data_IF_167431224644
#
_entry.id   IF_167431224644
#
_cell.length_a   1.000
_cell.length_b   1.000
_cell.length_c   1.000
_cell.angle_alpha   90.00
_cell.angle_beta   90.00
_cell.angle_gamma   90.00
#
_symmetry.space_group_name_H-M   'P 1'
#
loop_
_entity.id
_entity.type
_entity.pdbx_description
1 polymer ?
#
# COMPACT_ATOMS: atom_id res chain seq x y z
N UNK A 1 -51.02 52.40 -19.37
CA UNK A 1 -51.04 53.69 -20.31
C UNK A 1 -49.22 53.55 -20.75
N UNK A 2 -48.94 53.26 -22.25
CA UNK A 2 -48.37 53.88 -23.11
C UNK A 2 -46.76 53.46 -23.11
N UNK A 3 -45.76 53.48 -23.83
CA UNK A 3 -45.81 52.99 -25.43
C UNK A 3 -44.48 52.78 -25.48
N UNK A 4 -44.40 51.66 -26.76
CA UNK A 4 -44.15 51.65 -27.65
C UNK A 4 -42.73 52.61 -28.25
N UNK A 5 -41.55 52.03 -28.49
CA UNK A 5 -40.93 52.48 -29.80
C UNK A 5 -40.15 50.95 -30.27
N UNK A 6 -40.08 50.70 -31.47
CA UNK A 6 -39.50 49.90 -31.92
C UNK A 6 -38.80 51.12 -33.18
N UNK A 7 -37.59 50.48 -33.40
CA UNK A 7 -37.19 50.65 -35.21
C UNK A 7 -35.72 49.69 -35.16
N UNK A 8 -36.37 49.23 -36.66
CA UNK A 8 -35.79 48.58 -37.71
C UNK A 8 -34.60 49.63 -38.53
N UNK A 9 -33.38 48.61 -38.73
CA UNK A 9 -33.01 48.65 -40.17
C UNK A 9 -31.47 47.77 -40.09
N UNK A 10 -31.72 46.98 -41.05
CA UNK A 10 -31.76 46.78 -42.67
C UNK A 10 -30.18 46.45 -43.19
N UNK A 11 -29.83 45.37 -43.21
CA UNK A 11 -29.04 44.32 -44.27
C UNK A 11 -27.99 45.40 -45.12
N UNK A 12 -26.31 44.44 -44.93
CA UNK A 12 -25.99 43.73 -46.26
C UNK A 12 -25.85 42.48 -45.80
N UNK A 13 -25.76 41.58 -47.36
CA UNK A 13 -24.68 40.49 -47.50
C UNK A 13 -24.32 41.09 -48.49
N UNK A 14 -22.73 40.57 -48.43
CA UNK A 14 -21.72 40.22 -49.72
C UNK A 14 -21.48 38.79 -49.06
N UNK A 15 -21.62 38.25 -50.34
CA UNK A 15 -21.27 36.80 -50.80
C UNK A 15 -20.42 37.33 -51.46
N UNK A 16 -19.27 36.03 -51.07
CA UNK A 16 -17.70 35.64 -51.58
C UNK A 16 -17.46 34.33 -51.32
N UNK A 17 -17.67 33.52 -51.90
CA UNK A 17 -16.85 32.22 -52.49
C UNK A 17 -15.53 32.00 -52.18
N UNK A 18 -15.05 31.48 -51.67
CA UNK A 18 -13.62 31.13 -51.66
C UNK A 18 -13.39 29.86 -51.65
N UNK A 19 -12.52 28.83 -52.37
CA UNK A 19 -12.83 27.38 -52.45
C UNK A 19 -12.20 26.34 -51.53
N UNK A 20 -12.17 25.47 -51.32
CA UNK A 20 -11.90 24.04 -50.64
C UNK A 20 -10.36 23.62 -50.47
N UNK A 21 -10.12 24.29 -49.81
CA UNK A 21 -8.51 23.30 -49.10
C UNK A 21 -8.93 22.64 -47.79
N UNK A 22 -8.90 21.31 -47.81
CA UNK A 22 -8.73 20.73 -46.99
C UNK A 22 -7.66 20.87 -45.57
N UNK A 23 -8.47 21.52 -44.47
CA UNK A 23 -7.56 21.50 -43.26
C UNK A 23 -8.45 20.36 -42.45
N UNK A 24 -7.72 19.27 -42.13
CA UNK A 24 -7.77 18.96 -40.93
C UNK A 24 -8.17 19.39 -39.95
N UNK A 25 -9.23 19.37 -38.71
CA UNK A 25 -9.51 19.90 -37.64
C UNK A 25 -8.36 19.01 -36.60
N UNK A 26 -7.49 20.52 -35.47
CA UNK A 26 -7.52 19.98 -35.17
C UNK A 26 -7.63 18.72 -34.52
N UNK A 27 -7.14 17.61 -33.50
CA UNK A 27 -8.24 16.86 -32.21
C UNK A 27 -8.58 18.18 -31.20
N UNK A 28 -9.89 17.79 -30.57
CA UNK A 28 -9.77 18.55 -29.37
C UNK A 28 -9.32 17.78 -28.39
N UNK A 29 -7.84 18.99 -27.79
CA UNK A 29 -7.89 17.92 -26.74
C UNK A 29 -8.59 18.05 -25.91
N UNK A 30 -8.24 16.83 -24.94
CA UNK A 30 -9.43 16.40 -23.82
C UNK A 30 -8.77 17.83 -22.89
N UNK A 31 -9.78 18.18 -21.88
CA UNK A 31 -9.81 19.26 -20.64
C UNK A 31 -8.60 18.71 -20.47
N UNK A 32 -7.11 19.26 -19.60
CA UNK A 32 -6.40 19.26 -19.08
C UNK A 32 -7.24 19.03 -17.53
N UNK A 33 -6.84 17.69 -17.04
CA UNK A 33 -7.43 17.98 -15.86
C UNK A 33 -6.63 19.32 -14.72
N UNK A 34 -7.34 20.33 -14.14
CA UNK A 34 -6.96 21.07 -13.46
C UNK A 34 -6.05 20.90 -12.43
N UNK A 35 -4.63 21.25 -12.59
CA UNK A 35 -3.41 20.46 -11.86
C UNK A 35 -3.71 20.94 -10.93
N UNK A 36 -4.59 21.55 -9.78
CA UNK A 36 -5.09 22.29 -8.70
C UNK A 36 -5.68 21.44 -7.96
N UNK A 37 -6.54 20.53 -8.69
CA UNK A 37 -6.98 19.63 -7.86
C UNK A 37 -6.63 18.09 -7.63
N UNK A 38 -5.46 17.60 -8.34
CA UNK A 38 -4.73 16.26 -7.88
C UNK A 38 -3.96 15.79 -6.81
N UNK A 39 -3.77 14.45 -6.50
CA UNK A 39 -3.30 14.53 -4.82
C UNK A 39 -2.30 14.71 -4.82
N UNK A 40 -1.40 14.81 -5.98
CA UNK A 40 0.01 15.51 -6.04
C UNK A 40 0.15 17.31 -5.86
N UNK A 41 -0.83 17.68 -6.37
CA UNK A 41 -0.49 19.11 -5.93
C UNK A 41 -1.33 19.19 -4.85
N UNK A 42 -2.10 18.69 -4.49
CA UNK A 42 -2.42 18.70 -2.83
C UNK A 42 -1.67 18.70 -1.54
N UNK A 43 -1.11 17.57 -1.73
CA UNK A 43 0.21 17.06 -0.95
C UNK A 43 1.18 18.06 -1.01
N UNK A 44 1.62 18.50 -2.34
CA UNK A 44 2.77 20.01 -2.30
C UNK A 44 2.40 20.84 -1.58
N UNK A 45 1.01 21.29 -1.79
CA UNK A 45 0.26 22.48 -1.54
C UNK A 45 0.42 22.37 0.22
N UNK A 46 0.71 21.58 0.57
CA UNK A 46 0.36 20.98 2.33
C UNK A 46 1.07 21.08 2.96
N UNK A 47 2.37 20.93 1.85
CA UNK A 47 3.74 20.31 2.35
C UNK A 47 4.37 18.85 2.72
N UNK A 48 3.16 18.26 3.05
CA UNK A 48 3.34 16.69 4.21
C UNK A 48 2.47 15.71 3.16
N UNK A 49 3.59 14.52 2.88
CA UNK A 49 2.83 12.88 2.43
C UNK A 49 2.90 12.50 3.93
N UNK A 50 1.36 12.37 3.93
CA UNK A 50 0.87 11.11 5.05
C UNK A 50 0.85 9.80 4.88
N UNK A 51 1.72 8.90 5.28
CA UNK A 51 1.54 7.46 5.34
C UNK A 51 1.04 6.89 6.29
N UNK A 52 0.38 5.70 6.15
CA UNK A 52 -0.72 4.92 6.75
C UNK A 52 0.16 3.93 6.85
N UNK A 53 0.78 3.36 8.24
CA UNK A 53 1.60 2.28 8.86
C UNK A 53 1.02 1.44 9.78
N UNK A 54 1.45 0.26 10.22
CA UNK A 54 1.33 -0.39 11.79
C UNK A 54 2.75 -0.50 12.11
N UNK A 55 2.62 -1.15 13.07
CA UNK A 55 3.89 -1.57 13.71
C UNK A 55 4.14 -2.95 13.21
N UNK A 56 5.11 -3.05 12.42
CA UNK A 56 5.85 -4.25 11.29
C UNK A 56 7.23 -4.14 11.08
N UNK A 57 7.96 -4.67 11.86
CA UNK A 57 9.65 -4.86 11.41
C UNK A 57 9.50 -6.27 10.25
N UNK A 58 10.40 -5.54 9.41
CA UNK A 58 11.46 -4.76 9.49
C UNK A 58 10.99 -3.61 8.08
N UNK A 59 9.68 -3.43 8.09
CA UNK A 59 8.37 -2.57 7.30
C UNK A 59 8.68 -1.06 8.03
N UNK A 60 8.23 -1.05 8.84
CA UNK A 60 8.11 0.04 9.67
C UNK A 60 8.12 0.02 10.81
N UNK A 61 8.76 0.51 11.76
CA UNK A 61 9.40 0.13 13.37
C UNK A 61 9.92 1.04 13.87
N UNK A 62 9.96 1.13 14.99
CA UNK A 62 10.61 2.62 16.05
C UNK A 62 12.01 2.06 16.36
N UNK A 63 12.84 2.91 16.09
CA UNK A 63 14.21 3.27 16.60
C UNK A 63 14.37 2.61 18.06
N UNK A 64 15.69 2.91 18.90
CA UNK A 64 15.43 3.27 20.22
C UNK A 64 15.51 4.60 20.29
N UNK A 65 15.08 5.66 19.86
CA UNK A 65 14.89 6.59 19.93
C UNK A 65 13.75 7.10 19.69
N UNK A 66 12.92 6.36 19.15
CA UNK A 66 11.60 6.33 18.97
C UNK A 66 10.80 6.98 17.69
N UNK A 67 11.88 7.17 16.77
CA UNK A 67 11.83 7.51 15.53
C UNK A 67 11.24 6.00 14.33
N UNK A 68 10.69 6.42 13.81
CA UNK A 68 10.20 5.28 12.71
C UNK A 68 11.26 4.98 11.45
N UNK A 69 11.54 4.02 11.55
CA UNK A 69 12.54 3.53 10.39
C UNK A 69 12.26 2.14 9.82
N UNK A 70 12.81 1.59 8.48
CA UNK A 70 12.53 -0.25 8.35
C UNK A 70 12.61 0.69 6.99
N UNK A 71 12.55 -0.87 6.05
CA UNK A 71 12.65 -0.72 4.70
C UNK A 71 11.00 0.33 4.19
N UNK A 72 10.11 0.31 4.43
CA UNK A 72 8.88 1.02 3.88
C UNK A 72 9.28 2.22 4.37
N UNK A 73 9.57 2.46 5.89
CA UNK A 73 10.27 3.72 6.53
C UNK A 73 10.75 4.81 5.47
N UNK A 74 11.38 4.35 5.61
CA UNK A 74 13.06 5.36 5.07
C UNK A 74 12.61 5.12 3.26
N UNK A 75 11.89 4.19 2.60
CA UNK A 75 11.55 4.12 0.84
C UNK A 75 10.67 5.57 1.17
N UNK A 76 9.44 5.47 1.71
CA UNK A 76 8.38 6.45 2.15
C UNK A 76 9.30 7.92 2.01
N UNK A 77 10.28 8.35 3.33
CA UNK A 77 10.87 9.33 3.48
C UNK A 77 11.61 9.94 2.01
N UNK A 78 12.26 9.06 1.72
CA UNK A 78 13.08 9.03 0.26
C UNK A 78 12.06 9.60 -1.10
N UNK A 79 10.55 9.45 -1.01
CA UNK A 79 9.76 9.49 -2.01
C UNK A 79 9.15 10.93 -1.40
N UNK A 80 9.24 10.99 -0.39
CA UNK A 80 8.71 12.80 0.29
C UNK A 80 9.52 13.81 0.15
N UNK A 81 10.89 13.54 0.09
CA UNK A 81 11.88 14.05 -0.53
C UNK A 81 11.81 14.48 -2.14
N UNK A 82 11.61 13.39 -2.73
CA UNK A 82 11.20 13.50 -4.23
C UNK A 82 10.41 14.51 -4.37
N UNK A 83 9.15 14.33 -3.63
CA UNK A 83 7.97 15.64 -3.77
C UNK A 83 8.45 16.41 -3.26
N UNK A 84 9.80 16.94 -2.89
CA UNK A 84 9.61 18.31 -1.51
C UNK A 84 8.87 18.65 -0.71
N UNK A 85 8.76 17.32 -0.02
CA UNK A 85 7.57 17.83 1.43
C UNK A 85 7.94 17.02 2.45
N UNK A 86 7.31 17.28 3.39
CA UNK A 86 7.90 16.32 5.21
C UNK A 86 7.20 14.74 4.80
N UNK A 87 7.57 14.08 5.43
CA UNK A 87 6.67 12.80 5.66
C UNK A 87 6.70 12.33 6.89
N UNK A 88 5.23 12.07 6.86
CA UNK A 88 4.64 11.47 8.17
C UNK A 88 4.05 10.39 8.19
N UNK A 89 4.43 9.85 9.57
CA UNK A 89 3.18 8.74 9.45
C UNK A 89 2.28 8.30 10.31
N UNK A 90 1.15 8.16 10.42
CA UNK A 90 -0.12 7.62 10.49
C UNK A 90 -0.46 6.19 11.09
N UNK A 91 -0.41 5.83 12.47
CA UNK A 91 -0.78 4.63 13.23
C UNK A 91 -1.96 4.34 12.68
N UNK A 92 -2.12 3.69 11.62
CA UNK A 92 -3.24 3.07 11.75
C UNK A 92 -3.69 2.32 12.81
N UNK A 93 -5.01 2.48 13.43
CA UNK A 93 -5.53 1.29 14.92
C UNK A 93 -5.96 0.14 14.17
N UNK A 94 -6.42 0.03 13.43
CA UNK A 94 -7.29 -1.18 12.56
C UNK A 94 -7.15 -1.40 11.08
N UNK A 95 -6.50 -2.34 10.82
CA UNK A 95 -5.87 -2.47 9.61
C UNK A 95 -6.86 -3.16 8.55
N UNK A 96 -7.74 -3.10 8.52
CA UNK A 96 -9.37 -3.65 8.13
C UNK A 96 -9.60 -2.20 6.93
N UNK A 97 -9.48 -1.12 7.90
CA UNK A 97 -9.84 0.20 8.07
C UNK A 97 -9.14 1.03 6.83
N UNK A 98 -7.78 0.69 6.40
CA UNK A 98 -6.72 1.15 5.84
C UNK A 98 -7.34 2.09 4.26
N UNK A 99 -8.26 1.58 3.35
CA UNK A 99 -8.87 2.18 2.78
C UNK A 99 -9.82 2.89 3.02
N UNK A 100 -10.32 2.81 4.25
CA UNK A 100 -11.57 4.16 4.87
C UNK A 100 -10.59 5.22 5.22
N UNK A 101 -9.53 5.00 5.90
CA UNK A 101 -8.27 5.92 5.82
C UNK A 101 -8.04 6.31 5.08
N UNK A 102 -7.40 6.29 3.56
CA UNK A 102 -7.14 6.90 2.92
C UNK A 102 -8.27 7.41 2.06
N UNK A 103 -9.23 7.30 1.63
CA UNK A 103 -10.63 7.76 1.19
C UNK A 103 -11.00 8.76 1.93
N UNK A 104 -11.06 9.14 3.02
CA UNK A 104 -10.75 10.27 4.29
C UNK A 104 -9.99 11.02 4.18
N UNK A 105 -9.09 10.53 3.49
CA UNK A 105 -8.21 11.79 3.29
C UNK A 105 -7.04 11.86 4.67
N UNK A 106 -7.44 11.31 5.74
CA UNK A 106 -6.34 10.66 6.56
C UNK A 106 -4.69 10.28 6.88
N UNK A 107 -4.61 9.58 5.58
CA UNK A 107 -3.70 9.25 5.12
C UNK A 107 -3.86 9.61 3.98
N UNK A 108 -2.21 9.76 2.70
CA UNK A 108 -2.24 9.91 1.58
C UNK A 108 -1.96 8.63 0.28
N UNK A 109 -0.98 7.37 1.42
CA UNK A 109 -0.73 6.02 0.88
C UNK A 109 -0.72 5.22 2.57
N UNK A 110 -1.15 4.27 2.25
CA UNK A 110 -1.38 2.98 2.44
C UNK A 110 0.18 2.01 2.27
N UNK A 111 0.91 2.27 2.99
CA UNK A 111 2.59 1.56 2.69
C UNK A 111 3.23 1.07 3.71
N UNK A 112 2.91 0.05 4.06
CA UNK A 112 3.52 -1.14 5.57
C UNK A 112 3.28 -2.48 5.20
N UNK A 113 4.18 -3.04 3.83
CA UNK A 113 4.46 -4.15 3.35
C UNK A 113 3.43 -4.76 2.80
N UNK A 114 2.45 -3.68 2.51
CA UNK A 114 0.94 -4.11 1.94
C UNK A 114 0.66 -4.73 0.45
N UNK A 115 0.42 -6.16 0.82
CA UNK A 115 0.22 -7.23 -0.37
C UNK A 115 -0.98 -6.52 -1.49
N UNK A 116 -0.98 -7.22 -2.10
CA UNK A 116 -1.58 -6.57 -3.26
C UNK A 116 -2.30 -7.88 -3.69
N UNK A 117 -3.67 -7.82 -3.00
CA UNK A 117 -4.45 -8.58 -3.39
C UNK A 117 -5.87 -7.70 -4.08
N UNK A 118 -6.77 -8.87 -4.48
CA UNK A 118 -8.26 -8.15 -5.31
C UNK A 118 -8.58 -6.73 -4.81
N UNK A 119 -8.86 -7.03 -3.36
CA UNK A 119 -9.08 -6.03 -2.80
C UNK A 119 -8.65 -4.79 -2.94
N UNK A 120 -7.35 -4.80 -2.79
CA UNK A 120 -6.24 -3.58 -2.91
C UNK A 120 -6.62 -2.77 -4.15
N UNK A 121 -6.74 -3.72 -5.04
CA UNK A 121 -7.06 -3.29 -6.71
C UNK A 121 -8.26 -2.98 -6.68
N UNK A 122 -9.46 -3.10 -6.20
CA UNK A 122 -10.37 -2.66 -6.15
C UNK A 122 -11.01 -1.53 -5.86
N UNK A 123 -10.17 -1.11 -4.59
CA UNK A 123 -10.46 -0.07 -3.42
C UNK A 123 -9.40 1.20 -3.98
N UNK A 124 -8.25 0.79 -4.14
CA UNK A 124 -7.08 2.00 -4.47
C UNK A 124 -6.05 1.54 -5.88
N UNK A 125 -5.67 2.49 -6.29
CA UNK A 125 -4.71 2.81 -7.49
C UNK A 125 -3.49 2.12 -6.28
N UNK A 126 -2.85 0.92 -7.24
CA UNK A 126 -2.24 0.00 -6.45
C UNK A 126 -0.33 0.80 -7.45
N UNK A 127 0.48 0.28 -6.45
CA UNK A 127 2.05 0.59 -7.37
C UNK A 127 2.52 -0.56 -7.96
N UNK A 128 3.25 -0.57 -8.94
CA UNK A 128 3.98 -1.78 -9.40
C UNK A 128 4.46 -2.42 -7.91
N UNK A 129 4.71 -3.98 -7.61
CA UNK A 129 5.28 -4.45 -6.99
C UNK A 129 6.70 -4.05 -6.53
N UNK A 130 6.82 -4.35 -5.23
CA UNK A 130 8.29 -3.82 -4.98
C UNK A 130 9.40 -4.77 -4.26
N UNK A 131 8.58 -5.50 -3.28
CA UNK A 131 8.95 -6.38 -2.52
C UNK A 131 8.03 -7.87 -2.76
N UNK A 132 8.92 -9.28 -3.13
CA UNK A 132 8.17 -10.44 -2.95
C UNK A 132 7.97 -11.25 -1.04
N UNK A 133 6.81 -11.33 -1.04
CA UNK A 133 6.19 -11.70 0.37
C UNK A 133 5.63 -13.11 0.28
N UNK A 134 5.23 -13.83 1.53
CA UNK A 134 4.48 -15.23 1.51
C UNK A 134 3.67 -14.71 2.76
N UNK A 135 2.73 -15.03 3.09
CA UNK A 135 1.97 -15.93 4.37
C UNK A 135 2.34 -17.23 4.78
N UNK A 136 3.07 -17.05 5.88
CA UNK A 136 3.47 -17.86 6.73
C UNK A 136 3.12 -18.30 7.79
N UNK A 137 2.75 -19.77 8.17
CA UNK A 137 2.71 -20.54 9.47
C UNK A 137 3.80 -19.85 10.44
N UNK A 138 3.22 -19.62 12.26
CA UNK A 138 4.31 -19.59 12.74
C UNK A 138 4.36 -19.92 13.91
N UNK A 139 4.79 -20.70 14.51
CA UNK A 139 4.86 -21.64 15.65
C UNK A 139 5.67 -21.86 16.68
N UNK A 140 5.64 -22.26 18.16
CA UNK A 140 6.46 -23.17 18.79
C UNK A 140 7.25 -23.64 17.75
N UNK A 141 8.42 -23.37 17.96
CA UNK A 141 9.75 -24.36 17.52
C UNK A 141 9.99 -26.02 17.67
N UNK A 142 9.40 -26.15 18.82
CA UNK A 142 9.80 -27.59 18.84
C UNK A 142 8.37 -28.23 18.60
N UNK A 143 7.34 -27.61 18.27
CA UNK A 143 6.36 -28.20 17.14
C UNK A 143 6.43 -28.02 15.78
N UNK A 144 6.78 -26.78 15.64
CA UNK A 144 6.39 -26.24 14.15
C UNK A 144 6.50 -27.26 12.79
N UNK A 145 7.16 -28.47 13.28
CA UNK A 145 7.81 -29.37 12.06
C UNK A 145 6.65 -30.83 11.98
N UNK A 146 5.96 -30.46 13.19
CA UNK A 146 4.80 -31.66 13.06
C UNK A 146 3.40 -31.26 12.03
N UNK A 147 3.30 -29.73 11.40
CA UNK A 147 2.65 -28.89 10.76
C UNK A 147 3.46 -28.99 9.30
N UNK A 148 2.93 -29.58 8.16
CA UNK A 148 4.05 -29.69 6.71
C UNK A 148 2.85 -29.04 5.81
N UNK A 149 1.51 -28.85 6.02
CA UNK A 149 0.23 -28.35 5.00
C UNK A 149 -0.81 -27.29 5.16
N UNK A 150 -1.64 -27.05 5.14
CA UNK A 150 -2.56 -26.51 5.09
C UNK A 150 -4.01 -27.48 5.77
N UNK A 151 -3.60 -28.99 5.23
CA UNK A 151 -4.92 -29.28 5.87
C UNK A 151 -4.66 -29.88 7.46
N UNK A 152 -3.56 -29.69 7.88
CA UNK A 152 -2.72 -30.50 9.34
C UNK A 152 -3.52 -29.23 10.23
N UNK A 153 -3.49 -27.90 9.63
CA UNK A 153 -3.44 -26.83 10.53
C UNK A 153 -5.09 -26.11 10.81
N UNK A 154 -6.03 -26.70 10.41
CA UNK A 154 -7.13 -26.41 10.39
C UNK A 154 -7.74 -26.12 11.96
N UNK A 155 -7.61 -27.57 12.43
CA UNK A 155 -8.27 -27.35 13.61
C UNK A 155 -7.41 -26.22 15.23
N UNK A 156 -6.64 -25.69 14.84
CA UNK A 156 -5.81 -25.15 15.18
C UNK A 156 -6.20 -23.63 15.80
N UNK A 157 -6.25 -23.48 16.79
CA UNK A 157 -6.04 -22.23 16.86
C UNK A 157 -4.98 -20.88 16.67
N UNK A 158 -5.61 -19.95 15.45
CA UNK A 158 -4.35 -19.34 14.48
C UNK A 158 -4.92 -17.92 15.01
N UNK A 159 -3.87 -17.20 15.18
CA UNK A 159 -3.66 -15.76 15.66
C UNK A 159 -3.68 -14.65 14.14
N UNK A 160 -4.06 -13.89 13.81
CA UNK A 160 -4.30 -13.09 12.46
C UNK A 160 -4.56 -11.50 12.47
N UNK A 161 -3.69 -11.02 11.69
CA UNK A 161 -4.12 -9.58 12.06
C UNK A 161 -5.18 -8.94 11.22
N UNK A 162 -6.21 -8.56 11.98
CA UNK A 162 -7.97 -8.16 11.27
C UNK A 162 -7.31 -7.62 9.87
N UNK A 163 -8.16 -7.74 8.97
CA UNK A 163 -8.41 -7.37 7.45
C UNK A 163 -7.07 -7.76 6.86
N UNK A 164 -5.89 -8.77 7.53
CA UNK A 164 -4.63 -9.25 6.65
C UNK A 164 -5.15 -9.90 5.82
N UNK A 165 -4.02 -10.36 4.70
CA UNK A 165 -3.84 -11.20 3.71
C UNK A 165 -3.51 -12.79 4.44
N UNK A 166 -3.04 -12.08 5.74
CA UNK A 166 -2.51 -13.33 6.55
C UNK A 166 -4.35 -14.11 6.84
N UNK A 167 -5.23 -13.37 7.36
CA UNK A 167 -6.11 -13.94 7.60
C UNK A 167 -7.08 -14.31 6.75
N UNK A 168 -7.35 -13.53 5.58
CA UNK A 168 -7.32 -14.59 3.82
C UNK A 168 -6.68 -15.83 3.45
N UNK A 169 -5.63 -15.76 4.28
CA UNK A 169 -4.67 -17.37 4.10
C UNK A 169 -5.38 -17.96 4.76
N UNK A 170 -4.96 -17.59 6.27
CA UNK A 170 -5.68 -18.76 7.24
C UNK A 170 -7.26 -19.24 7.09
N UNK A 171 -7.93 -18.10 6.53
CA UNK A 171 -9.62 -18.39 6.23
C UNK A 171 -9.63 -19.35 5.09
N UNK A 172 -8.71 -19.12 3.59
CA UNK A 172 -8.75 -19.67 2.86
C UNK A 172 -7.88 -21.14 2.93
N UNK A 173 -7.41 -21.36 3.91
CA UNK A 173 -6.73 -22.86 4.36
C UNK A 173 -7.85 -23.28 5.28
N UNK A 174 -8.68 -23.22 5.15
CA UNK A 174 -10.13 -23.74 6.55
C UNK A 174 -9.93 -23.70 7.68
N UNK A 175 -8.72 -22.94 8.03
CA UNK A 175 -8.86 -23.11 9.59
C UNK A 175 -10.46 -22.58 10.22
N UNK A 176 -10.68 -23.29 11.39
CA UNK A 176 -11.81 -23.24 12.25
C UNK A 176 -12.10 -22.01 12.72
N UNK A 177 -10.78 -21.84 13.85
CA UNK A 177 -10.61 -21.29 14.60
C UNK A 177 -9.61 -19.97 14.34
N UNK A 178 -9.97 -19.11 13.70
CA UNK A 178 -9.31 -17.69 13.85
C UNK A 178 -9.76 -17.22 14.36
N UNK A 179 -8.46 -16.40 15.15
CA UNK A 179 -8.31 -15.28 16.15
C UNK A 179 -7.75 -13.75 15.40
N UNK A 180 -8.74 -12.57 14.75
CA UNK A 180 -8.39 -11.64 14.67
C UNK A 180 -7.46 -10.82 16.09
N UNK A 181 -6.31 -10.47 15.30
CA UNK A 181 -5.54 -9.63 16.46
C UNK A 181 -5.53 -7.81 15.73
N UNK A 182 -4.67 -6.83 16.57
CA UNK A 182 -4.73 -5.42 16.50
C UNK A 182 -3.61 -5.64 15.27
N UNK A 183 -2.45 -6.28 15.35
CA UNK A 183 -2.05 -6.58 14.48
C UNK A 183 -0.61 -7.86 14.30
N UNK A 184 0.15 -7.94 13.64
CA UNK A 184 0.89 -8.71 13.42
C UNK A 184 1.78 -9.42 14.56
N UNK A 185 2.09 -7.77 15.02
CA UNK A 185 3.07 -8.29 16.25
C UNK A 185 2.57 -9.13 17.78
N UNK A 186 1.03 -8.71 18.03
CA UNK A 186 0.18 -8.89 18.39
C UNK A 186 -0.55 -10.61 18.45
N UNK A 187 -0.39 -10.96 17.17
CA UNK A 187 -0.13 -12.71 16.51
C UNK A 187 0.92 -13.08 16.97
N UNK A 188 1.93 -12.73 17.07
CA UNK A 188 2.95 -13.30 17.76
C UNK A 188 3.04 -13.46 19.05
N UNK A 189 2.58 -12.38 20.24
CA UNK A 189 2.54 -12.27 21.29
C UNK A 189 1.61 -13.32 21.65
N UNK A 190 0.67 -13.73 20.99
CA UNK A 190 -0.61 -14.62 21.44
C UNK A 190 -0.06 -15.87 21.07
N UNK A 191 1.15 -16.58 20.34
CA UNK A 191 1.45 -17.62 20.16
C UNK A 191 2.72 -17.77 21.18
N UNK A 192 2.86 -16.84 21.27
CA UNK A 192 4.55 -16.87 22.57
C UNK A 192 4.04 -16.76 23.89
N UNK A 193 2.59 -16.72 23.80
CA UNK A 193 1.76 -16.58 25.61
C UNK A 193 1.18 -17.87 25.60
N UNK A 194 1.31 -18.78 24.39
CA UNK A 194 0.41 -19.96 24.28
C UNK A 194 -1.09 -19.75 24.32
N UNK A 195 -1.74 -18.96 23.90
CA UNK A 195 -2.93 -18.29 23.96
C UNK A 195 -3.42 -18.63 22.58
N UNK A 196 -2.94 -18.62 22.01
CA UNK A 196 -3.22 -19.04 20.11
C UNK A 196 -1.98 -21.05 19.69
N UNK A 197 -2.34 -21.18 19.43
CA UNK A 197 -1.50 -22.61 18.61
C UNK A 197 -0.40 -21.93 17.67
N UNK A 198 -0.84 -21.46 16.91
CA UNK A 198 -0.44 -20.29 15.77
C UNK A 198 -0.43 -19.07 15.44
N UNK A 199 0.17 -18.76 14.45
CA UNK A 199 -0.31 -17.17 13.84
C UNK A 199 -0.02 -17.68 12.41
N UNK A 200 -0.77 -17.23 11.76
CA UNK A 200 -0.40 -16.39 9.84
C UNK A 200 0.01 -14.92 9.77
N UNK A 201 1.15 -14.65 9.61
CA UNK A 201 2.02 -13.23 9.45
C UNK A 201 2.30 -13.41 7.93
N UNK A 202 3.28 -12.58 7.48
CA UNK A 202 4.28 -12.04 6.77
C UNK A 202 5.71 -12.84 6.78
N UNK A 203 6.26 -13.53 5.92
CA UNK A 203 7.40 -14.01 6.26
C UNK A 203 8.69 -13.23 6.11
N UNK A 204 8.29 -11.47 5.81
CA UNK A 204 9.52 -11.07 5.93
C UNK A 204 9.83 -10.81 7.59
N UNK A 205 7.92 -10.03 8.45
CA UNK A 205 8.40 -10.16 9.52
C UNK A 205 8.82 -11.94 10.07
N UNK A 206 8.17 -12.71 9.93
CA UNK A 206 8.75 -13.92 10.69
C UNK A 206 10.07 -14.03 10.64
N UNK A 207 10.82 -13.60 9.24
CA UNK A 207 12.41 -13.83 9.19
C UNK A 207 13.11 -12.65 10.68
N UNK A 208 12.41 -11.49 10.62
CA UNK A 208 13.02 -10.52 11.37
C UNK A 208 12.72 -10.75 12.79
N UNK A 209 11.85 -11.35 13.10
CA UNK A 209 11.21 -11.23 14.59
C UNK A 209 11.26 -12.94 15.47
N UNK A 210 11.57 -13.89 14.41
CA UNK A 210 11.42 -15.41 15.04
C UNK A 210 12.98 -16.14 14.94
N UNK A 211 13.31 -17.24 15.99
CA UNK A 211 14.58 -17.53 15.63
C UNK A 211 15.16 -17.24 17.05
N UNK A 212 16.42 -17.94 16.31
CA UNK A 212 17.89 -17.51 18.04
C UNK A 212 17.92 -15.94 17.48
N UNK A 213 17.95 -15.06 18.88
CA UNK A 213 18.97 -14.17 18.75
C UNK A 213 17.41 -12.69 18.39
N UNK A 214 16.33 -13.21 18.09
CA UNK A 214 15.54 -12.19 18.22
C UNK A 214 14.21 -12.15 19.18
N UNK A 215 13.36 -11.32 18.87
CA UNK A 215 12.62 -11.24 20.08
C UNK A 215 11.94 -12.09 20.09
N UNK A 216 11.60 -13.34 19.75
CA UNK A 216 10.70 -14.55 19.91
C UNK A 216 11.47 -15.77 19.21
N UNK A 217 12.30 -15.92 19.97
CA UNK A 217 13.61 -17.22 19.61
C UNK A 217 12.78 -18.05 19.87
N UNK A 218 11.85 -18.92 20.78
CA UNK A 218 11.24 -19.93 20.52
C UNK A 218 10.54 -20.08 19.70
N UNK A 219 10.15 -19.06 18.49
CA UNK A 219 9.15 -19.32 18.02
C UNK A 219 9.95 -19.84 16.64
N UNK A 220 9.13 -20.21 15.05
CA UNK A 220 9.75 -20.51 14.25
C UNK A 220 8.73 -20.24 12.64
N UNK A 221 9.47 -19.95 11.67
CA UNK A 221 8.43 -20.08 10.84
C UNK A 221 8.02 -21.68 10.53
N UNK A 222 7.29 -21.68 9.74
CA UNK A 222 6.55 -23.28 9.12
C UNK A 222 6.60 -22.81 7.94
N UNK A 223 5.53 -23.76 6.64
CA UNK A 223 5.05 -23.72 5.22
C UNK A 223 4.49 -22.54 5.40
N UNK A 224 5.00 -21.83 3.59
CA UNK A 224 4.24 -21.03 3.35
C UNK A 224 2.67 -21.25 3.03
N UNK A 225 1.40 -20.53 3.45
CA UNK A 225 0.37 -20.70 2.24
C UNK A 225 -0.02 -19.91 1.09
N UNK A 226 0.80 -19.27 1.12
CA UNK A 226 0.64 -17.83 -0.44
C UNK A 226 2.07 -17.75 -0.56
N UNK A 227 2.25 -17.02 -1.71
CA UNK A 227 3.44 -16.48 -2.51
C UNK A 227 2.83 -14.82 -3.24
N UNK A 228 3.31 -13.97 -2.23
CA UNK A 228 2.47 -12.75 -2.97
C UNK A 228 3.64 -12.06 -3.16
N UNK A 229 3.19 -10.41 -3.52
CA UNK A 229 4.35 -9.42 -4.01
C UNK A 229 3.35 -7.93 -2.90
N UNK A 230 4.57 -6.64 -2.29
CA UNK A 230 3.55 -5.56 -2.26
C UNK A 230 4.37 -4.74 -3.18
N UNK A 231 2.70 -3.79 -2.42
CA UNK A 231 2.66 -2.51 -3.15
C UNK A 231 2.16 -1.38 -2.38
N UNK A 232 2.38 -0.46 -2.61
CA UNK A 232 1.90 0.66 -2.36
C UNK A 232 0.80 1.33 -2.88
N UNK A 233 -0.27 1.95 -1.88
CA UNK A 233 -2.05 1.90 -1.83
C UNK A 233 -2.16 3.48 -1.73
N UNK A 234 -2.63 4.11 -3.21
CA UNK A 234 -2.75 5.66 -3.35
C UNK A 234 -4.31 5.59 -3.23
N UNK A 235 -4.84 6.35 -3.16
CA UNK A 235 -6.58 6.74 -4.01
C UNK A 235 -6.73 6.49 -4.86
N UNK A 236 -8.03 5.85 -5.43
CA UNK A 236 -8.13 5.53 -6.30
C UNK A 236 -8.15 6.54 -7.30
N UNK A 237 -7.69 6.23 -8.83
CA UNK A 237 -7.36 7.16 -9.89
C UNK A 237 -6.45 8.45 -9.57
N UNK A 238 -5.60 8.33 -8.24
CA UNK A 238 -4.31 9.32 -7.99
C UNK A 238 -3.36 9.14 -8.72
N UNK A 239 -3.10 10.45 -8.83
CA UNK A 239 -1.41 10.98 -10.30
C UNK A 239 -0.09 10.25 -9.47
N UNK A 240 -0.37 10.04 -8.10
CA UNK A 240 0.86 9.78 -6.80
C UNK A 240 1.16 8.17 -7.42
N UNK A 241 0.01 7.55 -8.19
CA UNK A 241 1.17 6.11 -8.47
C UNK A 241 1.54 6.26 -9.52
N UNK A 242 1.47 6.63 -10.33
CA UNK A 242 2.16 6.82 -11.62
C UNK A 242 3.65 7.78 -11.22
N UNK A 243 3.25 8.76 -10.55
CA UNK A 243 4.77 9.21 -9.91
C UNK A 243 5.40 8.71 -9.16
N UNK A 244 5.16 7.70 -8.36
CA UNK A 244 5.64 6.72 -7.21
C UNK A 244 6.28 6.06 -8.06
N UNK A 245 5.30 5.55 -9.29
CA UNK A 245 5.96 3.81 -9.70
C UNK A 245 7.48 4.15 -11.14
N UNK A 246 7.17 5.86 -11.19
CA UNK A 246 8.30 6.33 -11.66
C UNK A 246 9.64 6.69 -11.02
N UNK A 247 9.55 7.17 -9.53
CA UNK A 247 10.28 7.16 -8.50
C UNK A 247 10.84 5.66 -8.06
N UNK A 248 10.46 4.61 -8.07
CA UNK A 248 10.72 3.16 -7.91
C UNK A 248 11.43 2.66 -8.81
N UNK A 249 10.92 2.76 -10.27
CA UNK A 249 12.27 2.83 -11.19
C UNK A 249 13.73 3.23 -11.19
N UNK A 250 13.88 4.40 -11.08
CA UNK A 250 14.57 5.31 -10.99
C UNK A 250 15.74 4.61 -9.65
N UNK A 251 14.66 4.63 -8.57
CA UNK A 251 15.76 3.90 -7.46
C UNK A 251 16.23 2.75 -7.77
N UNK A 252 15.76 1.90 -8.34
CA UNK A 252 15.98 0.37 -9.04
C UNK A 252 17.31 0.96 -10.00
N UNK A 253 17.36 1.33 -10.76
CA UNK A 253 17.91 2.05 -12.23
C UNK A 253 19.40 2.41 -11.35
N UNK A 254 19.59 3.18 -10.44
CA UNK A 254 20.71 3.95 -9.97
C UNK A 254 21.20 2.62 -8.41
N UNK A 255 20.46 1.62 -8.08
CA UNK A 255 20.79 0.30 -7.10
C UNK A 255 20.11 1.01 -5.67
N UNK A 256 19.97 2.16 -6.03
CA UNK A 256 19.68 2.64 -4.39
C UNK A 256 18.52 1.76 -3.49
N UNK A 257 17.43 1.41 -4.24
CA UNK A 257 16.22 0.47 -3.95
C UNK A 257 16.90 -1.04 -3.53
N UNK A 258 17.59 -1.24 -3.87
CA UNK A 258 18.55 -2.62 -4.20
C UNK A 258 19.49 -2.55 -2.55
N UNK A 259 20.32 -1.57 -2.38
CA UNK A 259 21.26 -1.44 -1.23
C UNK A 259 20.27 -1.14 0.09
N UNK A 260 18.43 -0.65 0.08
CA UNK A 260 18.14 -0.51 1.02
C UNK A 260 17.25 -1.83 1.46
N UNK A 261 16.99 -2.89 0.36
CA UNK A 261 16.61 -4.28 0.38
C UNK A 261 17.80 -5.26 1.27
N UNK A 262 18.95 -5.14 0.81
CA UNK A 262 19.89 -6.15 1.30
C UNK A 262 19.90 -5.03 2.79
N UNK A 263 20.18 -3.90 3.01
CA UNK A 263 19.85 -3.80 4.39
C UNK A 263 19.07 -4.19 5.51
N UNK A 264 18.01 -4.52 5.14
CA UNK A 264 17.02 -5.44 5.76
C UNK A 264 16.46 -6.53 5.35
N UNK A 265 17.51 -7.61 4.83
CA UNK A 265 17.44 -8.99 3.93
C UNK A 265 16.33 -8.95 3.08
N UNK A 266 15.60 -8.02 2.68
CA UNK A 266 14.47 -8.40 1.84
C UNK A 266 14.98 -8.91 0.36
N UNK A 267 13.42 -9.53 -0.55
CA UNK A 267 14.19 -9.78 -1.84
C UNK A 267 12.95 -8.90 -2.82
N UNK A 268 13.50 -7.86 -3.61
CA UNK A 268 12.73 -7.29 -4.65
C UNK A 268 12.22 -8.05 -5.33
N UNK A 269 10.87 -7.63 -6.00
CA UNK A 269 10.08 -8.14 -7.08
C UNK A 269 10.29 -7.57 -8.32
N UNK A 270 10.80 -8.62 -9.12
CA UNK A 270 11.48 -8.55 -10.62
C UNK A 270 10.92 -7.83 -11.46
#
# INVERSE_FOLDING_TARGET
MKKMFALLLAMLMVFTCFAACGAQAPAADAPAADVADTDLAQIQAKGVLVVGITDYAPMDYKDENGNWTGFDAEFAMMFAEELGVECKFFVIADWGKKFLELDTKQIDAVWNGMTITEEALLNASVSDPYVVNAQVLVMKADVVGNYADAASIVDLTVAVENGSAGQDAAVGAGVKNVVPVQDQAAALMEVAAGTSDACVIDITMANAMTGEGTSYADLAAGFSLTSEEYGVAFRKDSDLTAKFNEFMAAKIADGTLQALADKYELTLAG
#
